data_IF_086142241223
#
_entry.id   IF_086142241223
#
_cell.length_a   1.000
_cell.length_b   1.000
_cell.length_c   1.000
_cell.angle_alpha   90.00
_cell.angle_beta   90.00
_cell.angle_gamma   90.00
#
_symmetry.space_group_name_H-M   'P 1'
#
loop_
_entity.id
_entity.type
_entity.pdbx_description
1 polymer ?
#
# COMPACT_ATOMS: atom_id res chain seq x y z
N UNK A 1 -19.31 40.45 27.38
CA UNK A 1 -19.52 39.63 26.24
C UNK A 1 -18.41 38.56 26.07
N UNK A 2 -18.69 37.29 26.11
CA UNK A 2 -17.58 36.48 25.80
C UNK A 2 -17.78 35.86 24.10
N UNK A 3 -16.99 35.64 23.89
CA UNK A 3 -17.05 35.65 21.91
C UNK A 3 -16.62 33.90 22.17
N UNK A 4 -17.81 33.71 21.27
CA UNK A 4 -17.17 31.94 20.86
C UNK A 4 -16.84 32.26 19.88
N UNK A 5 -15.76 31.24 20.31
CA UNK A 5 -14.63 30.40 19.16
C UNK A 5 -15.31 29.45 18.69
N UNK A 6 -16.09 30.03 17.11
CA UNK A 6 -16.53 29.02 16.68
C UNK A 6 -14.80 28.04 15.98
N UNK A 7 -14.95 26.43 16.42
CA UNK A 7 -14.14 25.71 16.12
C UNK A 7 -14.22 25.23 14.53
N UNK A 8 -13.29 25.77 13.71
CA UNK A 8 -13.97 25.08 12.54
C UNK A 8 -13.80 23.32 12.29
N UNK A 9 -15.47 23.13 12.46
CA UNK A 9 -15.76 21.27 12.00
C UNK A 9 -15.11 21.19 10.82
N UNK A 10 -13.83 20.69 10.32
CA UNK A 10 -13.73 20.65 8.96
C UNK A 10 -11.89 19.97 8.91
N UNK A 11 -11.05 19.83 10.34
CA UNK A 11 -9.78 19.48 10.42
C UNK A 11 -9.47 17.98 10.08
N UNK A 12 -10.62 17.11 10.06
CA UNK A 12 -10.27 15.53 10.54
C UNK A 12 -11.07 14.51 9.51
N UNK A 13 -11.28 15.30 7.86
CA UNK A 13 -10.95 13.77 7.09
C UNK A 13 -9.46 14.10 6.24
N UNK A 14 -8.42 13.28 6.26
CA UNK A 14 -7.50 13.24 6.12
C UNK A 14 -8.08 12.39 4.71
N UNK A 15 -8.77 12.94 4.00
CA UNK A 15 -9.66 12.53 3.03
C UNK A 15 -8.37 11.99 1.63
N UNK A 16 -8.11 10.48 1.66
CA UNK A 16 -6.85 10.22 1.05
C UNK A 16 -7.33 9.92 -0.12
N UNK A 17 -8.02 11.12 -0.79
CA UNK A 17 -8.27 11.33 -2.55
C UNK A 17 -6.70 11.11 -3.25
N UNK A 18 -6.31 10.33 -3.73
CA UNK A 18 -5.92 9.73 -4.93
C UNK A 18 -4.52 9.26 -4.70
N UNK A 19 -4.02 8.84 -3.25
CA UNK A 19 -3.02 7.88 -2.80
C UNK A 19 -3.55 6.64 -2.92
N UNK A 20 -2.78 5.67 -3.69
CA UNK A 20 -2.94 4.42 -4.18
C UNK A 20 -3.08 3.49 -2.80
N UNK A 21 -4.03 2.05 -2.69
CA UNK A 21 -3.58 1.53 -1.35
C UNK A 21 -3.12 0.19 -2.77
N UNK A 22 -1.66 -0.33 -2.02
CA UNK A 22 -1.78 -1.57 -2.43
C UNK A 22 -1.89 -3.09 -1.91
N UNK A 23 -2.75 -3.87 -2.14
CA UNK A 23 -3.27 -4.89 -2.01
C UNK A 23 -3.02 -6.48 -2.74
N UNK A 24 -2.07 -7.14 -1.57
CA UNK A 24 -1.81 -8.38 -2.16
C UNK A 24 -2.58 -9.58 -1.40
N UNK A 25 -3.58 -10.26 -2.33
CA UNK A 25 -4.18 -11.80 -2.63
C UNK A 25 -2.73 -12.58 -2.36
N UNK A 26 -2.21 -13.24 -1.09
CA UNK A 26 -1.38 -13.97 -1.22
C UNK A 26 -1.39 -15.54 -1.91
N UNK A 27 -0.89 -16.11 -2.31
CA UNK A 27 -0.84 -17.61 -2.57
C UNK A 27 -0.05 -18.57 -2.08
N UNK A 28 -0.67 -18.95 -0.46
CA UNK A 28 0.36 -19.60 0.31
C UNK A 28 0.76 -20.99 0.09
N UNK A 29 0.13 -21.12 -0.81
CA UNK A 29 0.26 -22.67 -1.28
C UNK A 29 1.35 -22.49 -2.87
N UNK A 30 1.65 -21.53 -3.40
CA UNK A 30 2.76 -21.37 -4.18
C UNK A 30 4.27 -20.44 -3.48
N UNK A 31 3.51 -19.97 -2.61
CA UNK A 31 5.02 -19.50 -1.58
C UNK A 31 5.87 -20.35 -0.77
N UNK A 32 4.90 -21.37 -0.11
CA UNK A 32 5.30 -22.12 0.42
C UNK A 32 6.19 -23.24 -0.70
N UNK A 33 5.49 -23.76 -1.64
CA UNK A 33 6.61 -24.78 -2.97
C UNK A 33 7.42 -23.94 -3.76
N UNK A 34 7.67 -22.89 -3.44
CA UNK A 34 9.24 -22.07 -4.05
C UNK A 34 9.66 -21.82 -2.87
N UNK A 35 9.77 -21.67 -1.34
CA UNK A 35 10.23 -21.80 -0.37
C UNK A 35 10.55 -20.38 -0.08
N UNK A 36 9.50 -19.42 -0.63
CA UNK A 36 9.75 -18.26 -0.43
C UNK A 36 8.93 -17.61 0.79
N UNK A 37 9.61 -16.67 1.77
CA UNK A 37 9.16 -15.98 2.89
C UNK A 37 8.17 -15.30 2.54
N UNK A 38 7.02 -15.15 2.82
CA UNK A 38 6.08 -13.94 2.87
C UNK A 38 6.73 -12.56 3.38
N UNK A 39 7.27 -13.24 4.42
CA UNK A 39 8.36 -11.46 5.35
C UNK A 39 9.08 -11.04 4.48
N UNK A 40 9.94 -11.69 3.24
CA UNK A 40 10.75 -11.38 2.44
C UNK A 40 10.31 -10.65 1.56
N UNK A 41 9.53 -10.96 0.95
CA UNK A 41 8.26 -10.28 -0.03
C UNK A 41 7.95 -8.75 0.63
N UNK A 42 7.44 -8.71 1.97
CA UNK A 42 6.32 -7.73 2.76
C UNK A 42 7.67 -7.15 2.58
N UNK A 43 8.71 -7.12 3.10
CA UNK A 43 10.14 -6.61 3.42
C UNK A 43 10.86 -5.87 2.10
N UNK A 44 10.45 -6.33 1.19
CA UNK A 44 10.87 -5.84 -0.17
C UNK A 44 10.03 -4.55 -0.14
N UNK A 45 9.00 -4.66 -0.35
CA UNK A 45 7.40 -3.35 -0.35
C UNK A 45 7.89 -2.83 0.54
N UNK A 46 8.17 -2.94 1.50
CA UNK A 46 8.21 -1.64 2.57
C UNK A 46 9.68 -1.23 2.47
N UNK A 47 10.53 -1.46 1.71
CA UNK A 47 11.80 -1.00 1.63
C UNK A 47 11.56 -0.09 0.46
N UNK A 48 10.67 0.61 -0.37
CA UNK A 48 10.32 1.56 -0.95
C UNK A 48 9.99 2.43 0.10
N UNK A 49 10.49 4.29 -0.37
CA UNK A 49 10.46 5.50 0.27
C UNK A 49 8.74 5.62 -0.02
N UNK A 50 7.85 5.85 0.35
CA UNK A 50 5.99 5.99 0.69
C UNK A 50 5.44 4.86 0.81
N UNK A 51 6.14 3.82 1.28
CA UNK A 51 5.23 2.33 1.42
C UNK A 51 5.73 2.89 3.07
N UNK A 52 3.87 2.72 3.22
CA UNK A 52 3.45 2.59 4.87
C UNK A 52 2.57 1.37 4.92
N UNK A 53 3.10 1.12 6.20
CA UNK A 53 2.15 -0.04 6.90
C UNK A 53 0.35 0.11 7.02
N UNK A 54 -0.28 -0.73 6.89
CA UNK A 54 -1.84 -0.23 6.99
C UNK A 54 -2.64 -1.69 8.36
N UNK A 55 -3.08 -0.87 9.01
CA UNK A 55 -3.49 0.62 9.49
C UNK A 55 -1.62 1.52 9.80
N UNK A 56 -1.89 2.21 10.03
CA UNK A 56 -0.43 3.21 10.13
C UNK A 56 -0.41 3.42 11.85
N UNK A 57 -1.46 2.68 12.42
CA UNK A 57 -1.54 2.84 14.23
C UNK A 57 -0.82 1.64 14.67
N UNK A 58 -0.81 1.96 16.04
CA UNK A 58 -0.24 0.70 17.20
C UNK A 58 -0.56 -0.98 16.75
N UNK A 59 -1.88 -1.16 16.07
CA UNK A 59 -2.76 -2.00 15.60
C UNK A 59 -1.88 -3.13 15.34
N UNK A 60 -2.05 -4.26 15.29
CA UNK A 60 -1.15 -5.43 14.35
C UNK A 60 -1.73 -4.74 12.85
N UNK A 61 -0.55 -4.44 12.09
CA UNK A 61 -0.09 -3.93 10.81
C UNK A 61 -0.41 -5.36 9.64
N UNK A 62 -1.40 -5.01 8.59
CA UNK A 62 -1.64 -5.95 7.68
C UNK A 62 -0.51 -6.29 6.55
N UNK A 63 0.22 -7.68 6.55
CA UNK A 63 0.44 -8.22 5.85
C UNK A 63 0.48 -8.46 4.30
N UNK A 64 -1.20 -7.64 4.32
CA UNK A 64 -1.64 -7.37 3.02
C UNK A 64 -2.23 -6.73 2.26
N UNK A 65 -1.96 -5.58 2.47
CA UNK A 65 -2.52 -4.08 2.49
C UNK A 65 -1.24 -2.59 3.08
N UNK A 66 -0.86 -1.99 1.98
CA UNK A 66 0.23 -1.27 1.58
C UNK A 66 -0.19 -0.06 1.42
N UNK A 67 -0.22 1.01 2.19
CA UNK A 67 -0.49 2.29 1.76
C UNK A 67 0.33 2.88 1.40
N UNK A 68 0.72 3.55 -0.17
CA UNK A 68 1.59 4.07 -1.24
C UNK A 68 1.39 5.75 -0.75
N UNK A 69 2.20 6.78 -0.30
CA UNK A 69 2.11 7.92 -0.52
C UNK A 69 3.29 8.49 -1.55
N UNK A 70 2.94 9.77 -1.78
CA UNK A 70 3.98 10.79 -2.23
C UNK A 70 5.33 10.69 -1.51
N UNK A 71 6.47 10.97 -2.08
CA UNK A 71 7.73 11.39 -1.38
C UNK A 71 8.07 12.75 -1.93
N UNK A 72 8.88 13.69 -1.38
CA UNK A 72 9.52 14.54 -1.93
C UNK A 72 9.57 14.73 -3.58
N UNK A 73 10.30 13.46 -4.19
CA UNK A 73 10.56 13.43 -5.63
C UNK A 73 10.50 12.51 -5.93
N UNK A 74 9.24 11.65 -5.82
CA UNK A 74 8.29 10.19 -6.56
C UNK A 74 7.17 10.81 -6.37
N UNK A 75 6.36 10.49 -7.46
CA UNK A 75 5.01 10.28 -6.94
C UNK A 75 4.53 8.75 -6.48
N UNK A 76 3.49 8.74 -5.89
CA UNK A 76 2.57 7.43 -4.99
C UNK A 76 2.71 6.16 -6.43
N UNK A 77 1.99 6.54 -8.07
CA UNK A 77 1.78 5.96 -9.05
C UNK A 77 3.30 5.23 -9.56
N UNK A 78 4.21 6.15 -9.23
CA UNK A 78 5.41 5.29 -9.66
C UNK A 78 6.22 4.92 -8.76
N UNK A 79 5.96 4.71 -7.46
CA UNK A 79 6.38 3.50 -6.40
C UNK A 79 6.00 2.74 -6.67
N UNK A 80 4.48 2.66 -6.49
CA UNK A 80 3.68 1.55 -7.56
C UNK A 80 4.05 0.67 -8.32
N UNK A 81 4.71 1.45 -9.59
CA UNK A 81 5.20 0.70 -10.58
C UNK A 81 6.62 -0.06 -10.31
N UNK A 82 6.97 0.72 -9.71
CA UNK A 82 8.60 0.06 -9.00
C UNK A 82 8.58 -0.73 -8.24
N UNK A 83 7.35 -0.97 -7.41
CA UNK A 83 7.19 -1.97 -6.33
C UNK A 83 6.57 -3.25 -7.31
N UNK A 84 6.16 -3.15 -8.08
CA UNK A 84 4.95 -4.25 -9.09
C UNK A 84 6.51 -4.98 -10.20
N UNK A 85 7.41 -3.78 -10.56
CA UNK A 85 8.67 -3.85 -11.66
C UNK A 85 9.55 -4.84 -10.64
N UNK A 86 9.84 -4.59 -9.11
CA UNK A 86 11.14 -5.32 -8.24
C UNK A 86 9.97 -6.74 -7.71
N UNK A 87 9.13 -6.84 -7.71
CA UNK A 87 8.15 -8.01 -7.32
C UNK A 87 8.30 -8.73 -8.32
N UNK A 88 8.05 -8.74 -9.61
CA UNK A 88 8.00 -9.49 -10.74
C UNK A 88 9.37 -9.41 -11.25
N UNK A 89 10.51 -9.14 -10.88
CA UNK A 89 11.88 -9.70 -11.25
C UNK A 89 12.03 -10.53 -9.95
N UNK A 90 11.42 -10.37 -8.90
CA UNK A 90 12.43 -11.31 -8.02
C UNK A 90 11.70 -12.52 -7.78
N UNK A 91 10.12 -12.64 -8.22
CA UNK A 91 9.06 -13.35 -7.85
C UNK A 91 8.42 -14.29 -8.78
N UNK A 92 8.16 -13.16 -10.06
CA UNK A 92 7.41 -14.35 -11.02
C UNK A 92 8.72 -15.04 -12.11
N UNK A 93 8.09 -16.24 -11.90
CA UNK A 93 8.54 -17.42 -12.75
C UNK A 93 7.60 -17.90 -13.84
N UNK A 94 7.71 -18.32 -15.09
CA UNK A 94 6.92 -18.41 -16.39
C UNK A 94 6.42 -19.93 -15.93
N UNK A 95 4.32 -19.24 -16.24
CA UNK A 95 3.47 -20.39 -15.90
C UNK A 95 2.55 -20.92 -14.70
N UNK A 96 3.09 -20.15 -13.79
CA UNK A 96 2.46 -20.16 -12.40
C UNK A 96 2.53 -18.90 -11.37
N UNK A 97 1.67 -18.89 -10.79
CA UNK A 97 1.62 -17.56 -9.74
C UNK A 97 2.18 -17.80 -8.50
N UNK A 98 3.22 -16.67 -8.43
CA UNK A 98 3.97 -17.45 -7.29
C UNK A 98 3.00 -16.77 -5.74
N UNK A 99 3.17 -15.31 -6.02
CA UNK A 99 2.56 -14.51 -4.70
C UNK A 99 1.46 -14.61 -4.86
N UNK A 100 0.28 -14.64 -5.88
CA UNK A 100 -1.26 -14.84 -5.91
C UNK A 100 -1.25 -13.26 -7.01
N UNK A 101 -1.97 -12.51 -6.19
CA UNK A 101 -3.00 -11.11 -7.05
C UNK A 101 -2.35 -9.99 -6.29
N UNK A 102 -2.08 -8.91 -6.95
CA UNK A 102 -1.70 -7.88 -6.66
C UNK A 102 -3.14 -7.09 -7.10
N UNK A 103 -3.36 -6.13 -6.56
CA UNK A 103 -4.60 -5.12 -7.00
C UNK A 103 -3.88 -3.65 -6.23
N UNK A 104 -4.44 -2.84 -6.96
CA UNK A 104 -4.42 -1.40 -6.84
C UNK A 104 -5.03 -0.57 -6.83
N UNK A 105 -5.69 -0.08 -5.72
CA UNK A 105 -6.77 0.87 -5.45
C UNK A 105 -6.87 2.41 -5.30
N UNK A 106 -7.28 3.06 -6.24
CA UNK A 106 -7.06 4.74 -5.90
C UNK A 106 -8.80 5.12 -5.83
N UNK A 107 -9.06 5.63 -4.48
CA UNK A 107 -10.14 6.29 -4.33
C UNK A 107 -10.03 7.36 -4.89
N UNK A 108 -11.41 7.51 -5.19
CA UNK A 108 -11.61 8.95 -6.02
C UNK A 108 -12.36 9.36 -5.30
N UNK A 109 -12.83 11.37 -5.18
CA UNK A 109 -13.22 12.06 -4.06
C UNK A 109 -14.65 12.22 -5.69
N UNK A 110 -15.83 11.66 -4.33
CA UNK A 110 -17.32 11.56 -5.44
C UNK A 110 -17.57 13.06 -5.87
N UNK A 111 -17.68 13.51 -7.13
CA UNK A 111 -17.52 14.99 -7.28
C UNK A 111 -19.78 14.97 -6.87
N UNK A 112 -19.61 16.12 -5.80
CA UNK A 112 -21.34 16.86 -4.94
C UNK A 112 -21.46 18.07 -5.83
#
# INVERSE_FOLDING_TARGET
>A
MRTKHAIPEDEDDEIYSGDPLLIIKWNEVGLQQRQIQKTAVINVIRSFQGCRPFPQNDQPQSESIFYIADTPNIQAQQIVSNILFALQRGYLQRQVPTLGRIYVIVAEKKMT
#
